data_IF_622624869456
#
_entry.id   IF_622624869456
#
_cell.length_a   1.000
_cell.length_b   1.000
_cell.length_c   1.000
_cell.angle_alpha   90.00
_cell.angle_beta   90.00
_cell.angle_gamma   90.00
#
_symmetry.space_group_name_H-M   'P 1'
#
loop_
_entity.id
_entity.type
_entity.pdbx_description
1 polymer ?
#
# COMPACT_ATOMS: atom_id res chain seq x y z
N UNK A 1 -55.77 -10.98 -37.58
CA UNK A 1 -55.57 -10.75 -35.96
C UNK A 1 -54.24 -11.68 -35.31
N UNK A 2 -53.67 -12.43 -36.26
CA UNK A 2 -52.72 -13.04 -35.35
C UNK A 2 -51.76 -12.42 -35.26
N UNK A 3 -51.27 -11.32 -36.42
CA UNK A 3 -49.89 -10.71 -36.42
C UNK A 3 -49.45 -9.49 -35.51
N UNK A 4 -50.67 -9.03 -34.78
CA UNK A 4 -50.36 -8.34 -33.77
C UNK A 4 -50.49 -8.55 -32.22
N UNK A 5 -50.33 -10.12 -32.29
CA UNK A 5 -50.40 -11.08 -30.95
C UNK A 5 -48.88 -10.89 -31.35
N UNK A 6 -48.31 -11.84 -32.66
CA UNK A 6 -46.83 -11.73 -32.52
C UNK A 6 -45.53 -10.36 -32.01
N UNK A 7 -46.23 -9.45 -32.42
CA UNK A 7 -45.57 -8.04 -33.14
C UNK A 7 -45.44 -7.49 -31.15
N UNK A 8 -46.10 -7.51 -30.03
CA UNK A 8 -46.50 -7.41 -28.86
C UNK A 8 -45.40 -8.49 -28.15
N UNK A 9 -45.38 -9.35 -28.41
CA UNK A 9 -44.62 -10.72 -27.66
C UNK A 9 -43.50 -10.37 -28.46
N UNK A 10 -42.84 -9.99 -29.32
CA UNK A 10 -41.39 -9.78 -29.55
C UNK A 10 -41.01 -8.41 -28.97
N UNK A 11 -41.73 -7.58 -29.36
CA UNK A 11 -41.40 -6.37 -28.39
C UNK A 11 -40.90 -6.15 -26.80
N UNK A 12 -41.80 -7.05 -26.06
CA UNK A 12 -41.86 -7.26 -24.90
C UNK A 12 -40.56 -8.24 -24.24
N UNK A 13 -40.29 -9.12 -25.37
CA UNK A 13 -39.06 -10.22 -24.96
C UNK A 13 -37.59 -9.06 -25.60
N UNK A 14 -37.45 -8.21 -26.58
CA UNK A 14 -36.58 -7.37 -26.72
C UNK A 14 -36.48 -6.32 -25.81
N UNK A 15 -37.72 -6.09 -25.38
CA UNK A 15 -37.83 -4.95 -24.05
C UNK A 15 -36.76 -5.56 -22.81
N UNK A 16 -37.26 -7.00 -22.03
CA UNK A 16 -36.59 -7.75 -21.35
C UNK A 16 -34.75 -7.80 -21.60
N UNK A 17 -34.40 -8.23 -22.76
CA UNK A 17 -33.13 -8.40 -23.18
C UNK A 17 -32.24 -7.46 -23.35
N UNK A 18 -33.02 -6.17 -23.72
CA UNK A 18 -31.77 -4.43 -23.82
C UNK A 18 -32.06 -4.31 -22.48
N UNK A 19 -33.27 -4.34 -21.52
CA UNK A 19 -33.07 -3.94 -20.09
C UNK A 19 -32.00 -5.08 -19.33
N UNK A 20 -31.86 -6.45 -19.36
CA UNK A 20 -31.41 -6.63 -18.98
C UNK A 20 -29.75 -6.73 -19.13
N UNK A 21 -29.57 -6.41 -20.13
CA UNK A 21 -28.19 -6.23 -21.12
C UNK A 21 -27.67 -4.82 -20.22
N UNK A 22 -28.28 -4.15 -20.24
CA UNK A 22 -27.90 -2.71 -19.92
C UNK A 22 -28.02 -2.70 -18.30
N UNK A 23 -28.20 -3.38 -17.57
CA UNK A 23 -28.16 -3.59 -16.17
C UNK A 23 -26.91 -4.57 -15.81
N UNK A 24 -26.56 -5.25 -16.82
CA UNK A 24 -25.59 -6.08 -16.78
C UNK A 24 -24.09 -5.45 -17.18
N UNK A 25 -24.31 -4.66 -18.18
CA UNK A 25 -23.28 -3.60 -18.75
C UNK A 25 -22.93 -2.95 -17.59
N UNK A 26 -24.19 -1.84 -16.98
CA UNK A 26 -24.00 -1.15 -15.26
C UNK A 26 -23.05 -1.60 -14.43
N UNK A 27 -23.47 -3.01 -14.15
CA UNK A 27 -22.76 -3.64 -13.04
C UNK A 27 -21.34 -4.30 -13.37
N UNK A 28 -20.70 -4.71 -14.38
CA UNK A 28 -19.79 -4.78 -15.28
C UNK A 28 -18.75 -3.19 -14.84
N UNK A 29 -19.63 -2.52 -15.80
CA UNK A 29 -19.08 -0.69 -15.36
C UNK A 29 -18.65 -0.85 -14.34
N UNK A 30 -19.04 -0.17 -13.18
CA UNK A 30 -19.18 -0.59 -11.86
C UNK A 30 -18.40 -0.76 -10.98
N UNK A 31 -18.67 -2.21 -11.72
CA UNK A 31 -17.32 -3.34 -10.67
C UNK A 31 -15.66 -2.76 -11.41
N UNK A 32 -15.76 -2.75 -13.01
CA UNK A 32 -14.39 -1.73 -13.30
C UNK A 32 -14.04 -0.74 -12.50
N UNK A 33 -15.18 0.16 -12.57
CA UNK A 33 -14.64 1.65 -11.98
C UNK A 33 -14.22 1.29 -10.53
N UNK A 34 -14.59 0.76 -9.70
CA UNK A 34 -14.52 0.03 -7.94
C UNK A 34 -13.25 -0.21 -8.42
N UNK A 35 -12.47 -1.65 -9.30
CA UNK A 35 -11.48 -2.24 -9.23
C UNK A 35 -10.23 -1.05 -9.70
N UNK A 36 -10.52 0.12 -10.51
CA UNK A 36 -9.47 0.95 -11.32
C UNK A 36 -9.42 1.88 -10.23
N UNK A 37 -10.15 2.47 -9.34
CA UNK A 37 -10.31 3.28 -7.49
C UNK A 37 -9.43 2.68 -7.00
N UNK A 38 -9.50 1.50 -6.39
CA UNK A 38 -8.93 0.67 -5.43
C UNK A 38 -7.25 0.65 -5.93
N UNK A 39 -7.34 0.49 -7.15
CA UNK A 39 -5.68 0.25 -8.00
C UNK A 39 -4.97 1.58 -7.82
N UNK A 40 -5.85 3.18 -7.96
CA UNK A 40 -5.56 4.19 -7.50
C UNK A 40 -5.05 4.91 -6.43
N UNK A 41 -5.87 3.97 -5.41
CA UNK A 41 -5.58 4.41 -4.23
C UNK A 41 -4.10 3.87 -3.54
N UNK A 42 -4.21 2.00 -4.15
CA UNK A 42 -2.83 1.47 -3.67
C UNK A 42 -1.66 2.11 -4.33
N UNK A 43 -1.85 2.84 -5.61
CA UNK A 43 -0.68 3.32 -6.81
C UNK A 43 0.06 4.68 -5.63
N UNK A 44 -1.32 5.34 -5.15
CA UNK A 44 -1.33 6.08 -4.44
C UNK A 44 -0.57 6.43 -3.53
N UNK A 45 -0.95 5.19 -2.29
CA UNK A 45 0.00 4.79 -1.38
C UNK A 45 0.80 4.17 -1.03
N UNK A 46 1.43 3.56 -2.27
CA UNK A 46 2.86 3.01 -2.82
C UNK A 46 4.04 4.26 -3.17
N UNK A 47 3.05 5.20 -3.75
CA UNK A 47 4.08 6.43 -4.14
C UNK A 47 4.36 7.22 -2.61
N UNK A 48 3.60 7.34 -1.82
CA UNK A 48 4.02 8.19 -0.34
C UNK A 48 4.59 6.71 0.62
N UNK A 49 4.53 5.82 0.55
CA UNK A 49 5.71 4.60 1.18
C UNK A 49 6.77 5.09 0.62
N UNK A 50 7.08 5.57 -0.49
CA UNK A 50 8.51 5.93 -1.22
C UNK A 50 8.81 6.83 -0.51
N UNK A 51 7.79 8.36 -1.00
CA UNK A 51 8.25 9.15 0.13
C UNK A 51 8.61 9.11 1.47
N UNK A 52 8.21 8.52 2.01
CA UNK A 52 8.27 8.57 3.43
C UNK A 52 9.44 7.61 3.90
N UNK A 53 9.67 6.78 3.13
CA UNK A 53 10.81 5.97 3.28
C UNK A 53 11.99 6.82 2.69
N UNK A 54 11.93 7.83 2.28
CA UNK A 54 13.25 8.60 1.43
C UNK A 54 13.92 9.26 3.34
N UNK A 55 12.14 10.21 3.50
CA UNK A 55 12.31 11.26 4.78
C UNK A 55 13.17 10.35 5.87
N UNK A 56 12.44 9.52 6.01
CA UNK A 56 12.67 7.98 7.21
C UNK A 56 14.63 8.39 6.94
N UNK A 57 15.11 7.75 5.98
CA UNK A 57 16.25 7.73 5.88
C UNK A 57 17.20 9.07 5.78
N UNK A 58 16.60 10.32 5.68
CA UNK A 58 17.54 11.14 5.49
C UNK A 58 17.23 11.61 7.45
N UNK A 59 16.19 11.16 7.75
CA UNK A 59 15.97 11.58 9.12
C UNK A 59 17.21 10.75 10.07
N UNK A 60 17.28 9.50 9.61
CA UNK A 60 18.29 8.75 10.52
C UNK A 60 20.17 9.45 10.05
N UNK A 61 20.34 9.43 8.73
CA UNK A 61 21.14 9.96 8.51
C UNK A 61 21.69 11.36 9.07
N UNK A 62 20.61 11.82 10.16
CA UNK A 62 21.33 13.31 10.92
C UNK A 62 22.02 12.72 12.36
N UNK A 63 21.58 11.62 12.23
CA UNK A 63 21.95 10.47 13.79
C UNK A 63 20.69 10.46 14.43
N UNK A 64 21.14 9.56 15.37
CA UNK A 64 20.15 9.26 16.40
C UNK A 64 19.83 10.08 17.62
N UNK A 65 18.74 10.96 17.85
CA UNK A 65 18.64 11.66 19.39
C UNK A 65 18.59 11.16 20.30
N UNK A 66 19.48 11.86 21.34
CA UNK A 66 19.73 11.45 22.77
C UNK A 66 18.14 11.92 22.98
N UNK A 67 17.35 11.02 23.72
CA UNK A 67 16.14 11.42 24.49
C UNK A 67 15.92 12.09 25.82
N UNK A 68 17.29 12.35 26.00
CA UNK A 68 17.24 12.84 27.53
C UNK A 68 17.88 14.48 27.13
N UNK A 69 18.30 14.93 25.75
CA UNK A 69 18.12 16.52 25.13
C UNK A 69 16.71 16.51 24.58
N UNK A 70 16.50 17.70 25.00
CA UNK A 70 15.51 18.54 23.98
C UNK A 70 15.58 18.28 22.05
N UNK A 71 16.77 18.60 22.06
CA UNK A 71 16.47 18.49 20.50
C UNK A 71 16.56 16.35 20.03
N UNK A 72 16.83 15.67 21.29
CA UNK A 72 16.63 14.23 20.80
C UNK A 72 15.33 13.99 21.01
N UNK A 73 14.33 14.88 21.92
CA UNK A 73 12.96 14.06 22.16
C UNK A 73 12.28 15.13 20.44
N UNK A 74 13.00 16.08 20.11
CA UNK A 74 11.81 16.74 19.02
C UNK A 74 12.48 15.52 17.66
N UNK A 75 13.75 15.37 17.60
CA UNK A 75 14.01 14.03 16.85
C UNK A 75 12.97 12.63 17.00
N UNK A 76 12.88 12.42 18.26
CA UNK A 76 11.91 11.36 18.14
C UNK A 76 10.53 11.60 17.72
N UNK A 77 10.29 12.60 18.43
CA UNK A 77 8.49 13.29 17.64
C UNK A 77 8.21 13.22 16.11
N UNK A 78 9.55 13.63 15.41
CA UNK A 78 9.73 13.96 14.30
C UNK A 78 9.23 12.17 13.54
N UNK A 79 10.46 11.74 14.16
CA UNK A 79 10.23 10.09 13.48
C UNK A 79 8.98 9.37 13.80
N UNK A 80 8.55 9.33 15.19
CA UNK A 80 7.19 9.54 15.75
C UNK A 80 5.89 9.55 14.23
N UNK A 81 6.27 10.80 13.66
CA UNK A 81 5.22 11.25 12.75
C UNK A 81 5.61 10.58 11.34
N UNK A 82 6.72 10.69 11.19
CA UNK A 82 6.94 10.09 9.60
C UNK A 82 6.38 8.50 9.52
N UNK A 83 6.70 7.72 11.14
CA UNK A 83 6.51 6.21 10.93
C UNK A 83 4.70 6.02 11.09
N UNK A 84 3.99 6.65 11.63
CA UNK A 84 2.44 7.15 11.67
C UNK A 84 1.96 7.29 10.34
N UNK A 85 2.68 8.15 9.99
CA UNK A 85 2.12 8.14 8.60
C UNK A 85 2.76 7.32 7.53
N UNK A 86 3.23 6.63 7.53
CA UNK A 86 3.86 4.91 6.80
C UNK A 86 2.75 4.28 7.42
N UNK A 87 2.50 4.00 8.73
CA UNK A 87 1.08 2.93 8.97
C UNK A 87 -0.10 3.57 8.44
N UNK A 88 -0.13 4.43 8.56
CA UNK A 88 -1.64 5.31 7.66
C UNK A 88 -1.87 4.79 6.12
N UNK A 89 -0.35 4.74 5.63
CA UNK A 89 -0.24 3.77 4.08
C UNK A 89 -0.52 2.84 4.23
N UNK A 90 -0.18 2.16 4.80
CA UNK A 90 0.10 0.20 5.45
C UNK A 90 -1.53 -0.21 5.24
N UNK A 91 -2.22 0.63 5.94
CA UNK A 91 -3.93 0.41 6.01
C UNK A 91 -4.64 0.43 4.65
N UNK A 92 -4.07 0.77 3.61
CA UNK A 92 -4.31 1.29 2.17
C UNK A 92 -4.23 0.47 1.41
N UNK A 93 -3.34 -1.06 1.55
CA UNK A 93 -3.19 -1.60 1.02
C UNK A 93 -4.23 -3.52 1.06
N UNK A 94 -4.49 -3.61 0.38
CA UNK A 94 -5.44 -4.97 0.33
C UNK A 94 -4.48 -6.30 0.32
N UNK A 95 -3.50 -6.11 0.09
CA UNK A 95 -2.48 -7.16 0.22
C UNK A 95 -1.41 -7.54 1.53
N UNK A 96 -2.20 -8.64 1.99
CA UNK A 96 -1.75 -9.06 3.60
C UNK A 96 0.15 -8.82 3.94
N UNK A 97 0.66 -9.17 2.77
CA UNK A 97 2.20 -9.48 3.01
C UNK A 97 3.12 -8.26 2.89
N UNK A 98 1.97 -7.13 2.01
CA UNK A 98 2.60 -5.82 2.20
C UNK A 98 2.31 -4.96 3.73
N UNK A 99 0.59 -5.37 4.15
CA UNK A 99 0.63 -4.98 5.48
C UNK A 99 1.35 -5.70 6.12
N UNK A 100 2.25 -6.97 6.20
CA UNK A 100 2.75 -7.51 7.58
C UNK A 100 4.52 -7.02 7.40
N UNK A 101 4.64 -6.71 5.84
CA UNK A 101 6.00 -6.35 6.00
C UNK A 101 6.23 -4.46 6.31
N UNK A 102 5.16 -3.88 6.21
CA UNK A 102 5.58 -2.34 6.74
C UNK A 102 4.84 -2.28 8.11
N UNK A 103 4.16 -3.14 8.66
CA UNK A 103 3.72 -3.01 10.13
C UNK A 103 4.69 -3.45 10.96
N UNK A 104 5.91 -4.85 10.17
CA UNK A 104 7.10 -5.34 11.14
C UNK A 104 8.03 -4.29 11.03
N UNK A 105 8.30 -3.56 10.05
CA UNK A 105 9.29 -2.31 9.65
C UNK A 105 8.71 -0.60 10.55
N UNK A 106 7.63 -0.77 10.53
CA UNK A 106 7.32 0.04 11.66
C UNK A 106 7.31 -0.25 12.98
N UNK A 107 7.51 -1.28 13.35
CA UNK A 107 7.21 -1.89 14.47
C UNK A 107 9.08 -1.71 14.99
N UNK A 108 9.82 -2.53 14.07
CA UNK A 108 11.53 -1.92 14.20
C UNK A 108 11.64 -0.73 14.42
N UNK A 109 11.50 0.54 13.68
CA UNK A 109 11.82 1.95 13.73
C UNK A 109 11.41 2.37 15.11
N UNK A 110 10.06 1.89 15.50
CA UNK A 110 9.39 2.22 17.00
C UNK A 110 9.68 2.21 17.99
N UNK A 111 10.36 0.71 18.39
CA UNK A 111 10.86 0.32 19.58
C UNK A 111 12.04 0.36 19.61
N UNK A 112 12.86 0.39 18.71
CA UNK A 112 14.20 0.22 18.13
C UNK A 112 14.68 1.09 18.02
N UNK A 113 14.77 2.73 17.91
CA UNK A 113 15.10 3.48 17.00
C UNK A 113 16.84 3.38 17.02
N UNK A 114 17.54 3.36 17.92
CA UNK A 114 19.00 3.30 18.29
C UNK A 114 19.33 2.43 17.38
N UNK A 115 19.22 0.76 17.68
CA UNK A 115 19.72 -0.56 16.89
C UNK A 115 19.24 0.09 15.35
N UNK A 116 18.08 0.74 14.87
CA UNK A 116 17.45 0.57 13.62
C UNK A 116 18.76 1.41 12.92
N UNK A 117 19.27 2.64 13.71
CA UNK A 117 20.14 3.78 13.32
C UNK A 117 21.62 2.76 13.32
N UNK A 118 22.13 1.75 13.67
CA UNK A 118 23.37 1.09 13.53
C UNK A 118 24.31 1.50 13.10
N UNK A 119 25.06 2.12 13.76
CA UNK A 119 26.22 3.15 13.26
C UNK A 119 27.41 2.10 12.94
N UNK A 120 26.96 0.16 13.84
CA UNK A 120 27.87 -0.62 13.65
C UNK A 120 28.27 -1.40 12.27
N UNK A 121 26.38 -1.81 12.01
CA UNK A 121 25.93 -2.65 10.86
C UNK A 121 26.28 -1.71 9.47
N UNK A 122 27.07 -2.60 8.74
CA UNK A 122 27.16 -2.59 7.11
C UNK A 122 26.61 -2.77 6.63
N UNK A 123 25.19 -2.64 5.85
CA UNK A 123 24.90 -1.31 5.64
C UNK A 123 24.04 -1.32 6.97
N UNK A 124 23.87 0.43 7.11
CA UNK A 124 22.99 0.54 8.29
C UNK A 124 21.72 -0.06 8.00
N UNK A 125 20.81 -0.21 9.17
CA UNK A 125 19.85 -1.13 8.85
C UNK A 125 18.52 0.17 8.76
N UNK A 126 18.60 0.63 8.67
CA UNK A 126 17.62 1.99 8.19
C UNK A 126 17.48 2.12 6.88
N UNK A 127 18.48 1.72 6.34
CA UNK A 127 18.73 1.57 4.79
C UNK A 127 18.74 0.82 4.28
N UNK A 128 18.54 -0.46 5.09
CA UNK A 128 17.89 -1.73 4.68
C UNK A 128 16.57 -1.88 4.73
N UNK A 129 15.94 -1.26 5.70
CA UNK A 129 14.33 -1.55 5.54
C UNK A 129 14.05 -0.27 4.67
N UNK A 130 14.47 0.91 4.60
CA UNK A 130 14.10 1.97 3.43
C UNK A 130 13.90 1.50 1.71
N UNK A 131 15.24 0.98 1.88
CA UNK A 131 15.63 0.27 0.47
C UNK A 131 14.34 -0.98 0.51
N UNK A 132 14.01 -2.05 0.96
CA UNK A 132 12.26 -2.95 1.15
C UNK A 132 11.69 -2.04 0.81
N UNK A 133 11.14 -1.28 1.32
CA UNK A 133 9.97 -0.41 1.17
C UNK A 133 10.24 0.01 -0.30
N UNK A 134 11.36 0.75 -0.91
CA UNK A 134 11.31 1.12 -2.10
C UNK A 134 11.00 -0.10 -2.90
N UNK A 135 11.12 -0.95 -3.10
CA UNK A 135 11.63 -1.97 -3.93
C UNK A 135 10.16 -3.03 -3.90
N UNK A 136 9.83 -3.03 -2.59
CA UNK A 136 8.41 -3.61 -2.75
C UNK A 136 6.95 -2.54 -3.16
N UNK A 137 7.33 -1.34 -3.24
CA UNK A 137 6.05 -0.42 -3.55
C UNK A 137 6.85 -0.09 -4.99
N UNK A 138 8.04 0.06 -5.79
CA UNK A 138 8.31 -0.30 -6.65
C UNK A 138 7.36 -1.49 -7.59
N UNK A 139 7.51 -2.80 -6.69
CA UNK A 139 6.94 -3.82 -7.27
C UNK A 139 5.37 -4.09 -7.89
N UNK A 140 4.91 -2.64 -6.55
CA UNK A 140 3.21 -2.80 -6.68
C UNK A 140 3.04 -1.59 -7.68
N UNK A 141 3.55 -0.35 -8.30
CA UNK A 141 3.58 0.34 -8.74
C UNK A 141 3.76 -0.11 -10.18
N UNK A 142 5.14 -1.13 -10.55
CA UNK A 142 4.87 -2.00 -11.88
C UNK A 142 4.16 -3.19 -11.93
N UNK A 143 3.35 -3.86 -11.20
CA UNK A 143 2.58 -4.72 -11.36
C UNK A 143 3.22 -5.68 -11.44
N UNK A 144 4.68 -5.60 -10.64
CA UNK A 144 5.35 -7.24 -10.87
C UNK A 144 5.42 -8.37 -9.41
N UNK A 145 5.16 -9.40 -9.86
CA UNK A 145 5.88 -10.48 -8.58
C UNK A 145 6.78 -9.56 -7.52
N UNK A 146 6.56 -9.84 -6.15
CA UNK A 146 7.36 -8.81 -5.29
C UNK A 146 8.67 -9.80 -5.29
N UNK A 147 9.81 -9.43 -4.47
CA UNK A 147 10.93 -10.31 -4.56
C UNK A 147 11.44 -10.80 -3.94
N UNK A 148 11.15 -12.58 -3.70
CA UNK A 148 11.46 -13.38 -3.12
C UNK A 148 12.60 -12.97 -2.09
N UNK A 149 13.42 -12.74 -2.16
CA UNK A 149 14.55 -12.21 -1.13
C UNK A 149 14.15 -11.13 0.31
N UNK A 150 13.56 -10.14 -0.55
CA UNK A 150 12.91 -9.88 0.90
C UNK A 150 12.03 -10.75 2.12
N UNK A 151 11.18 -11.42 1.42
CA UNK A 151 10.46 -11.84 2.10
C UNK A 151 11.16 -13.05 2.94
N UNK A 152 11.83 -13.69 2.84
CA UNK A 152 13.64 -14.16 3.11
C UNK A 152 13.96 -13.89 4.47
N UNK A 153 14.05 -12.76 3.80
CA UNK A 153 14.78 -11.68 4.96
C UNK A 153 13.46 -11.51 6.45
N UNK A 154 11.95 -11.64 6.18
CA UNK A 154 10.59 -11.32 7.04
C UNK A 154 10.35 -12.93 6.85
N UNK A 155 10.58 -13.92 7.51
CA UNK A 155 9.31 -14.83 7.64
C UNK A 155 8.45 -14.70 8.17
N UNK A 156 7.24 -15.01 7.73
CA UNK A 156 5.75 -15.32 7.94
C UNK A 156 5.99 -15.93 9.53
N UNK A 157 5.67 -15.34 10.93
CA UNK A 157 5.65 -15.31 12.09
C UNK A 157 4.55 -16.87 12.88
N UNK A 158 4.18 -17.28 11.66
CA UNK A 158 2.94 -18.56 11.63
C UNK A 158 3.66 -19.75 12.71
#
# INVERSE_FOLDING_TARGET
MVAGLFGLGGALVGAVVSTGAVIWQQRKTAHEAERTHLLGLAETAANECIRLSYAIEEHFEKGVGDERSPAGREWHAELQRLNRSLEEQALRFHDEQIRHLLARHHAEIYVRPDWVGDPDGWPPRFRTICGDIRTVMGAVLRRQPFPARIWENYPDPS
#
